data_IF_059648728671
#
_entry.id   IF_059648728671
#
_cell.length_a   1.000
_cell.length_b   1.000
_cell.length_c   1.000
_cell.angle_alpha   90.00
_cell.angle_beta   90.00
_cell.angle_gamma   90.00
#
_symmetry.space_group_name_H-M   'P 1'
#
loop_
_entity.id
_entity.type
_entity.pdbx_description
1 polymer ?
#
# COMPACT_ATOMS: atom_id res chain seq x y z
N UNK A 1 16.58 9.83 -7.47
CA UNK A 1 15.48 9.78 -6.68
C UNK A 1 14.76 8.42 -6.85
N UNK A 2 14.50 7.55 -6.02
CA UNK A 2 13.82 6.12 -6.03
C UNK A 2 12.40 6.55 -5.18
N UNK A 3 11.31 6.29 -6.23
CA UNK A 3 10.08 5.63 -5.41
C UNK A 3 9.65 4.25 -5.67
N UNK A 4 9.27 3.72 -4.18
CA UNK A 4 9.35 2.25 -4.06
C UNK A 4 7.71 2.51 -4.18
N UNK A 5 6.98 1.72 -4.62
CA UNK A 5 5.27 1.25 -4.79
C UNK A 5 5.14 0.23 -4.04
N UNK A 6 4.25 0.13 -3.28
CA UNK A 6 3.75 -1.22 -2.70
C UNK A 6 2.07 -1.25 -2.74
N UNK A 7 1.35 -2.28 -3.45
CA UNK A 7 0.18 -2.28 -3.70
C UNK A 7 -0.93 -2.64 -3.27
N UNK A 8 -1.96 -2.36 -3.54
CA UNK A 8 -2.93 -2.78 -2.44
C UNK A 8 -3.67 -4.16 -2.51
N UNK A 9 -4.06 -4.90 -1.91
CA UNK A 9 -4.83 -6.47 -1.64
C UNK A 9 -5.48 -6.81 -3.13
N UNK A 10 -5.12 -7.92 -3.99
CA UNK A 10 -5.34 -8.44 -5.16
C UNK A 10 -4.95 -7.82 -6.40
N UNK A 11 -3.65 -6.27 -5.94
CA UNK A 11 -3.16 -6.06 -6.96
C UNK A 11 -1.69 -6.16 -7.37
N UNK A 12 -1.33 -5.99 -8.45
CA UNK A 12 0.18 -6.30 -8.74
C UNK A 12 0.93 -4.98 -8.92
N UNK A 13 2.07 -5.31 -8.96
CA UNK A 13 3.05 -4.26 -9.46
C UNK A 13 3.00 -3.41 -10.64
N UNK A 14 1.77 -4.08 -11.54
CA UNK A 14 1.81 -3.90 -12.88
C UNK A 14 0.70 -2.75 -12.91
N UNK A 15 -0.09 -1.91 -12.24
CA UNK A 15 -0.44 -0.97 -11.79
C UNK A 15 0.20 0.38 -11.49
N UNK A 16 1.81 0.07 -11.05
CA UNK A 16 2.14 1.57 -11.34
C UNK A 16 3.05 1.51 -12.32
N UNK A 17 3.03 1.17 -13.53
CA UNK A 17 3.66 1.37 -14.51
C UNK A 17 3.39 2.46 -15.61
N UNK A 18 1.72 2.68 -15.56
CA UNK A 18 1.09 3.82 -16.15
C UNK A 18 1.87 5.15 -15.38
N UNK A 19 2.15 5.21 -14.53
CA UNK A 19 2.58 6.15 -13.13
C UNK A 19 4.11 6.30 -13.82
N UNK A 20 5.11 5.51 -14.42
CA UNK A 20 6.48 6.01 -14.94
C UNK A 20 6.32 6.80 -16.41
N UNK A 21 4.66 6.54 -17.08
CA UNK A 21 4.92 7.65 -18.13
C UNK A 21 4.26 9.02 -17.65
N UNK A 22 3.99 9.10 -16.87
CA UNK A 22 3.52 10.30 -15.79
C UNK A 22 4.33 11.51 -15.23
N UNK A 23 5.12 10.28 -14.21
CA UNK A 23 6.02 10.96 -13.59
C UNK A 23 7.65 11.68 -14.05
N UNK A 24 7.87 12.43 -13.13
CA UNK A 24 9.11 13.56 -13.90
C UNK A 24 10.10 12.15 -14.02
N UNK A 25 10.83 12.78 -14.97
CA UNK A 25 11.75 12.01 -15.12
C UNK A 25 13.07 11.53 -13.45
N UNK A 26 13.14 12.75 -13.15
CA UNK A 26 13.91 12.31 -11.84
C UNK A 26 13.69 11.88 -10.68
N UNK A 27 12.28 11.05 -10.68
CA UNK A 27 11.79 10.22 -10.10
C UNK A 27 11.62 9.24 -10.81
N UNK A 28 12.90 7.75 -10.16
CA UNK A 28 12.60 6.62 -10.50
C UNK A 28 11.20 5.74 -10.03
N UNK A 29 9.91 5.30 -10.54
CA UNK A 29 9.20 4.76 -10.31
C UNK A 29 9.79 3.17 -9.81
N UNK A 30 9.80 2.47 -8.88
CA UNK A 30 9.87 0.71 -8.67
C UNK A 30 8.86 0.37 -8.24
N UNK A 31 7.90 -0.33 -8.77
CA UNK A 31 6.90 -1.00 -8.12
C UNK A 31 7.47 -2.23 -7.80
N UNK A 32 7.13 -2.58 -6.18
CA UNK A 32 7.12 -3.92 -5.68
C UNK A 32 6.21 -4.76 -6.02
N UNK A 33 6.58 -5.94 -5.72
CA UNK A 33 5.62 -7.21 -6.78
C UNK A 33 5.59 -8.25 -5.14
N UNK A 34 3.76 -8.07 -5.21
CA UNK A 34 3.93 -9.18 -3.85
C UNK A 34 3.82 -10.94 -4.26
N UNK A 35 3.99 -11.73 -3.41
CA UNK A 35 4.18 -12.86 -3.62
C UNK A 35 2.88 -13.55 -4.67
N UNK A 36 3.19 -14.61 -5.57
CA UNK A 36 1.77 -15.43 -6.11
C UNK A 36 1.38 -14.78 -7.20
N UNK A 37 2.08 -13.42 -7.70
CA UNK A 37 1.57 -13.30 -8.79
C UNK A 37 2.30 -11.90 -9.84
N UNK A 38 2.56 -11.62 -10.73
CA UNK A 38 3.36 -11.23 -12.11
C UNK A 38 4.88 -11.56 -11.60
N UNK A 39 5.56 -10.93 -11.37
CA UNK A 39 7.24 -11.35 -11.53
C UNK A 39 7.83 -12.21 -10.42
N UNK A 40 6.68 -12.73 -9.22
CA UNK A 40 6.60 -13.56 -8.26
C UNK A 40 5.60 -14.59 -8.34
N UNK A 41 4.77 -15.00 -9.34
CA UNK A 41 4.15 -15.57 -9.94
C UNK A 41 4.26 -17.48 -9.19
N UNK A 42 5.46 -17.76 -8.98
CA UNK A 42 5.62 -19.02 -8.52
C UNK A 42 6.23 -19.25 -7.27
N UNK A 43 6.03 -17.84 -6.54
CA UNK A 43 6.46 -17.91 -5.15
C UNK A 43 5.18 -18.50 -4.42
N UNK A 44 5.50 -18.63 -3.23
CA UNK A 44 4.51 -19.19 -2.25
C UNK A 44 3.60 -18.25 -1.62
N UNK A 45 2.43 -18.20 -1.63
CA UNK A 45 1.58 -16.60 -1.17
C UNK A 45 2.13 -16.74 0.28
N UNK A 46 1.70 -15.34 1.08
CA UNK A 46 2.43 -15.18 2.51
C UNK A 46 1.03 -15.79 3.10
N UNK A 47 2.06 -16.31 4.62
CA UNK A 47 1.13 -16.89 5.61
C UNK A 47 1.01 -16.02 6.91
N UNK A 48 1.55 -15.24 6.42
CA UNK A 48 1.40 -14.03 8.05
C UNK A 48 2.11 -12.53 7.01
N UNK A 49 1.65 -11.54 7.82
CA UNK A 49 2.06 -9.95 7.44
C UNK A 49 3.89 -9.94 7.42
N UNK A 50 4.30 -10.11 8.65
CA UNK A 50 5.57 -10.31 8.63
C UNK A 50 6.15 -10.83 7.67
N UNK A 51 5.64 -11.81 7.09
CA UNK A 51 6.60 -12.74 5.63
C UNK A 51 6.50 -11.76 4.50
N UNK A 52 4.77 -11.08 4.27
CA UNK A 52 5.39 -10.10 3.13
C UNK A 52 6.09 -8.85 3.69
N UNK A 53 6.36 -8.36 5.13
CA UNK A 53 7.45 -7.60 5.49
C UNK A 53 8.29 -7.75 4.94
N UNK A 54 9.04 -8.93 5.10
CA UNK A 54 10.39 -9.47 4.74
C UNK A 54 10.58 -9.18 3.49
N UNK A 55 10.01 -10.08 2.82
CA UNK A 55 10.18 -10.33 1.30
C UNK A 55 10.11 -8.81 0.80
N UNK A 56 9.23 -7.69 1.12
CA UNK A 56 9.77 -6.17 0.90
C UNK A 56 10.57 -5.43 1.02
N UNK A 57 11.42 -5.81 2.04
CA UNK A 57 12.26 -5.48 2.51
C UNK A 57 13.97 -5.93 1.58
N UNK A 58 14.35 -7.69 1.46
CA UNK A 58 14.77 -7.95 1.18
C UNK A 58 14.58 -7.15 -0.56
N UNK A 59 13.56 -6.80 -1.06
CA UNK A 59 13.47 -6.12 -2.54
C UNK A 59 14.06 -5.06 -2.54
N UNK A 60 13.50 -4.34 -1.45
CA UNK A 60 13.99 -2.69 -1.21
C UNK A 60 16.06 -2.90 -1.73
N UNK A 61 16.24 -3.90 -0.25
CA UNK A 61 17.86 -3.80 -0.22
C UNK A 61 18.55 -4.53 -1.17
N UNK A 62 18.15 -5.00 -2.08
CA UNK A 62 18.84 -5.84 -3.08
C UNK A 62 18.74 -4.85 -4.45
N UNK A 63 17.66 -3.90 -4.38
CA UNK A 63 17.49 -2.71 -5.19
C UNK A 63 18.27 -1.52 -4.46
N UNK A 64 19.04 -1.46 -3.54
CA UNK A 64 19.02 -0.23 -2.89
C UNK A 64 20.68 0.47 -3.98
N UNK A 65 20.31 1.59 -4.22
CA UNK A 65 21.76 2.61 -4.80
C UNK A 65 21.84 3.30 -3.63
N UNK A 66 22.82 4.64 -4.13
CA UNK A 66 23.31 5.65 -3.45
C UNK A 66 22.17 7.08 -3.36
N UNK A 67 21.30 6.54 -4.29
CA UNK A 67 19.97 7.14 -4.48
C UNK A 67 19.19 7.37 -3.24
N UNK A 68 18.92 8.73 -3.02
CA UNK A 68 17.88 8.82 -2.02
C UNK A 68 16.27 8.47 -2.15
N UNK A 69 15.82 7.73 -1.53
CA UNK A 69 14.02 7.11 -1.55
C UNK A 69 13.54 7.72 -1.16
N UNK A 70 11.83 7.58 -1.46
CA UNK A 70 10.67 7.33 -0.83
C UNK A 70 9.98 5.89 -0.94
N UNK A 71 9.01 6.37 -0.09
CA UNK A 71 7.81 5.16 -0.07
C UNK A 71 6.79 5.64 -0.40
N UNK A 72 5.77 4.55 -1.14
CA UNK A 72 4.31 4.73 -1.41
C UNK A 72 3.70 3.31 -0.57
N UNK A 73 2.34 3.25 -0.53
CA UNK A 73 1.38 2.42 -0.60
C UNK A 73 0.25 2.86 -0.42
N UNK A 74 -0.80 1.70 -1.08
CA UNK A 74 -1.86 1.85 -1.48
C UNK A 74 -2.94 0.96 -0.58
N UNK A 75 -3.45 1.16 0.65
CA UNK A 75 -4.78 0.10 1.23
C UNK A 75 -4.00 -0.29 2.01
N UNK A 76 -3.82 -2.16 1.49
CA UNK A 76 -2.67 -2.94 2.12
C UNK A 76 -1.79 -2.33 2.45
N UNK A 77 -1.18 -1.75 1.49
CA UNK A 77 0.41 -1.33 1.01
C UNK A 77 0.66 0.00 2.08
N UNK A 78 0.05 0.28 2.48
CA UNK A 78 0.10 1.35 3.83
C UNK A 78 0.53 0.99 4.93
N UNK A 79 0.03 -0.63 5.42
CA UNK A 79 0.88 -1.04 6.42
C UNK A 79 1.66 -2.14 6.40
N UNK A 80 2.17 -2.04 5.12
CA UNK A 80 3.41 -2.98 4.78
C UNK A 80 4.09 -1.81 4.88
N UNK A 81 4.31 -0.72 4.25
CA UNK A 81 5.03 0.12 3.99
C UNK A 81 5.37 0.97 5.48
N UNK A 82 4.32 1.27 6.28
CA UNK A 82 4.55 1.51 8.00
C UNK A 82 5.28 0.61 8.82
N UNK A 83 5.33 -0.91 8.15
CA UNK A 83 6.84 -1.83 8.70
C UNK A 83 7.56 -1.96 8.18
N UNK A 84 7.44 -1.95 7.22
CA UNK A 84 8.84 -1.98 5.98
C UNK A 84 9.48 -0.86 6.27
N UNK A 85 9.56 0.12 6.72
CA UNK A 85 9.85 1.39 7.55
C UNK A 85 11.09 0.71 8.63
N UNK A 86 10.29 0.62 9.25
CA UNK A 86 10.77 0.18 10.78
C UNK A 86 11.78 -1.25 10.72
N UNK A 87 11.24 -1.95 9.96
CA UNK A 87 12.57 -3.45 9.24
C UNK A 87 13.75 -2.80 8.83
N UNK A 88 13.42 -1.63 7.65
CA UNK A 88 14.81 -1.10 6.65
C UNK A 88 16.04 -0.42 8.25
N UNK A 89 15.17 0.44 8.79
CA UNK A 89 16.12 1.24 9.98
C UNK A 89 16.70 0.22 10.56
N UNK A 90 16.38 -0.59 11.29
CA UNK A 90 16.78 -1.70 11.88
C UNK A 90 17.81 -2.67 11.18
N UNK A 91 17.71 -2.67 10.18
CA UNK A 91 18.79 -3.35 8.99
C UNK A 91 20.15 -2.56 9.22
N UNK A 92 19.71 -1.14 9.11
CA UNK A 92 20.71 0.10 9.08
C UNK A 92 20.82 0.66 7.80
N UNK A 93 19.38 0.87 6.95
CA UNK A 93 19.13 2.09 6.28
C UNK A 93 19.23 3.14 6.54
N UNK A 94 19.08 4.33 5.86
CA UNK A 94 18.95 5.48 5.87
C UNK A 94 17.38 5.77 5.96
N UNK A 95 16.98 6.48 6.49
CA UNK A 95 15.22 6.74 6.57
C UNK A 95 14.92 6.98 5.28
N UNK A 96 13.61 7.11 4.48
CA UNK A 96 13.47 7.42 3.59
C UNK A 96 12.63 8.71 3.51
N UNK A 97 13.50 9.83 2.63
CA UNK A 97 13.25 11.18 2.55
C UNK A 97 11.54 11.44 2.50
N UNK A 98 10.50 10.47 2.27
CA UNK A 98 9.22 10.81 2.53
C UNK A 98 8.72 9.78 2.54
N UNK A 99 7.24 9.38 2.94
CA UNK A 99 6.40 8.20 2.78
C UNK A 99 5.11 8.54 2.57
N UNK A 100 4.57 8.00 1.17
CA UNK A 100 2.95 8.19 1.37
C UNK A 100 2.14 6.61 1.64
N UNK A 101 1.34 7.24 2.52
CA UNK A 101 0.25 6.54 2.88
C UNK A 101 -0.98 6.96 1.82
N UNK A 102 -1.69 6.15 1.30
CA UNK A 102 -2.74 6.01 0.11
C UNK A 102 -3.90 5.04 0.81
N UNK A 103 -4.94 5.75 1.19
CA UNK A 103 -6.28 5.19 1.15
C UNK A 103 -6.47 4.19 2.27
N UNK A 104 -5.63 4.18 3.36
CA UNK A 104 -5.88 3.38 4.54
C UNK A 104 -6.28 4.21 5.94
N UNK A 105 -6.63 3.97 6.27
CA UNK A 105 -6.75 4.78 7.94
C UNK A 105 -5.02 4.37 8.87
N UNK A 106 -4.59 4.99 10.02
CA UNK A 106 -3.40 5.00 10.71
C UNK A 106 -3.86 3.34 11.35
N UNK A 107 -2.57 2.80 11.09
CA UNK A 107 -1.91 1.45 12.20
C UNK A 107 -2.42 1.68 13.30
N UNK A 108 -2.76 2.84 13.88
CA UNK A 108 -2.90 2.90 15.33
C UNK A 108 -4.51 3.13 15.97
N UNK A 109 -5.03 2.85 14.51
CA UNK A 109 -6.56 3.04 14.53
C UNK A 109 -6.80 1.59 15.22
N UNK A 110 -7.63 1.62 16.62
CA UNK A 110 -8.31 0.19 16.85
C UNK A 110 -9.89 0.40 16.23
N UNK A 111 -9.83 -0.88 15.16
CA UNK A 111 -11.13 -0.86 14.34
C UNK A 111 -11.66 -2.52 14.48
N UNK A 112 -12.25 -2.92 14.66
CA UNK A 112 -12.85 -4.65 14.44
C UNK A 112 -12.33 -4.91 12.83
N UNK A 113 -11.53 -5.48 12.60
CA UNK A 113 -12.10 -5.92 10.98
C UNK A 113 -12.08 -6.95 10.76
N UNK A 114 -13.39 -7.22 9.51
CA UNK A 114 -14.43 -8.51 9.04
C UNK A 114 -13.29 -9.62 9.14
N UNK A 115 -13.55 -10.81 9.53
CA UNK A 115 -12.74 -11.80 9.29
C UNK A 115 -13.24 -12.87 8.05
N UNK A 116 -12.32 -11.94 7.21
CA UNK A 116 -12.51 -12.22 5.86
C UNK A 116 -12.00 -14.09 5.87
N UNK A 117 -11.46 -14.51 6.53
CA UNK A 117 -10.99 -16.23 6.72
C UNK A 117 -12.35 -16.90 6.78
N UNK A 118 -13.03 -16.47 7.52
CA UNK A 118 -14.65 -17.22 8.18
C UNK A 118 -15.67 -17.09 7.04
N UNK A 119 -15.24 -16.42 5.98
CA UNK A 119 -16.23 -16.12 4.25
C UNK A 119 -16.16 -17.65 3.55
N UNK A 120 -17.27 -17.43 3.17
CA UNK A 120 -17.43 -18.49 2.05
C UNK A 120 -17.19 -17.93 0.92
N UNK A 121 -16.90 -18.45 -0.30
CA UNK A 121 -16.03 -17.94 -1.32
C UNK A 121 -16.74 -16.89 -1.84
N UNK A 122 -18.26 -17.35 -1.99
CA UNK A 122 -19.63 -16.60 -2.40
C UNK A 122 -20.16 -14.48 -1.73
N UNK A 123 -19.35 -15.31 -0.41
CA UNK A 123 -19.26 -14.06 0.22
C UNK A 123 -17.86 -13.27 0.30
N UNK A 124 -16.69 -13.68 -0.11
CA UNK A 124 -15.70 -12.86 -0.05
C UNK A 124 -15.66 -12.42 -1.35
N UNK A 125 -16.29 -13.08 -2.40
CA UNK A 125 -16.16 -12.59 -3.88
C UNK A 125 -17.71 -11.09 -4.04
N UNK A 126 -18.21 -11.50 -2.95
CA UNK A 126 -19.33 -10.03 -3.13
C UNK A 126 -18.77 -8.97 -2.19
N UNK A 127 -18.05 -9.19 -1.12
CA UNK A 127 -17.04 -8.00 -0.51
C UNK A 127 -16.34 -7.46 -1.35
N UNK A 128 -15.36 -8.27 -2.54
CA UNK A 128 -14.48 -7.60 -3.07
C UNK A 128 -15.38 -6.58 -4.15
N UNK A 129 -16.63 -7.00 -4.77
CA UNK A 129 -17.17 -6.07 -5.46
C UNK A 129 -17.91 -4.92 -4.69
N UNK A 130 -17.80 -4.58 -3.36
CA UNK A 130 -18.24 -3.87 -2.52
C UNK A 130 -17.16 -3.02 -2.60
N UNK A 131 -16.29 -3.21 -2.43
CA UNK A 131 -14.59 -2.57 -2.13
C UNK A 131 -14.48 -2.09 -3.64
N UNK A 132 -14.75 -2.62 -4.44
CA UNK A 132 -14.89 -2.17 -6.05
C UNK A 132 -12.89 -2.67 -6.37
N UNK A 133 -12.52 -1.79 -7.45
CA UNK A 133 -11.66 -1.66 -7.89
C UNK A 133 -11.19 -3.12 -9.25
N UNK A 134 -12.00 -3.61 -8.96
CA UNK A 134 -12.01 -5.10 -9.90
C UNK A 134 -13.28 -4.99 -11.09
N UNK A 135 -13.45 -5.24 -12.15
CA UNK A 135 -14.55 -4.92 -12.64
C UNK A 135 -15.11 -6.56 -12.75
N UNK A 136 -16.47 -6.21 -13.17
CA UNK A 136 -17.58 -7.28 -12.88
C UNK A 136 -17.06 -8.69 -13.81
N UNK A 137 -16.61 -8.16 -15.19
CA UNK A 137 -16.31 -9.21 -16.41
C UNK A 137 -15.61 -10.08 -15.64
N UNK A 138 -14.33 -9.13 -14.76
CA UNK A 138 -13.04 -10.37 -14.06
C UNK A 138 -13.42 -10.90 -13.14
N UNK A 139 -14.12 -10.54 -12.18
CA UNK A 139 -14.91 -11.36 -11.05
C UNK A 139 -15.34 -12.65 -11.91
N UNK A 140 -16.18 -12.62 -12.14
CA UNK A 140 -16.88 -13.67 -13.11
C UNK A 140 -16.66 -14.17 -13.82
N UNK A 141 -15.11 -14.02 -14.68
CA UNK A 141 -14.21 -14.90 -15.23
C UNK A 141 -13.53 -16.14 -14.53
N UNK A 142 -13.87 -16.83 -14.89
CA UNK A 142 -13.12 -18.86 -14.33
C UNK A 142 -12.07 -18.77 -13.73
N UNK A 143 -11.15 -17.71 -14.79
CA UNK A 143 -9.78 -17.35 -14.47
C UNK A 143 -9.54 -16.86 -13.03
N UNK A 144 -10.25 -16.08 -12.94
CA UNK A 144 -10.83 -14.87 -11.34
C UNK A 144 -10.68 -15.72 -10.55
N UNK A 145 -11.51 -17.00 -10.47
CA UNK A 145 -12.08 -18.06 -9.62
C UNK A 145 -10.68 -19.46 -8.95
N UNK A 146 -10.08 -19.60 -10.17
CA UNK A 146 -9.01 -20.49 -9.87
C UNK A 146 -7.71 -19.60 -9.41
N UNK A 147 -7.51 -18.40 -10.05
CA UNK A 147 -6.27 -17.70 -9.67
C UNK A 147 -6.52 -17.31 -8.56
N UNK A 148 -7.26 -15.72 -9.15
CA UNK A 148 -6.53 -14.44 -8.72
C UNK A 148 -7.81 -14.27 -6.81
N UNK A 149 -8.74 -14.80 -6.99
CA UNK A 149 -9.60 -15.21 -5.77
C UNK A 149 -8.37 -16.40 -4.46
N UNK A 150 -7.62 -16.98 -4.91
CA UNK A 150 -6.37 -17.01 -3.78
C UNK A 150 -5.68 -16.10 -3.50
N UNK A 151 -5.10 -15.43 -4.39
CA UNK A 151 -4.30 -13.72 -4.24
C UNK A 151 -5.12 -13.30 -3.00
N UNK A 152 -6.25 -12.77 -3.68
CA UNK A 152 -7.34 -12.11 -2.75
C UNK A 152 -7.32 -12.41 -1.40
N UNK A 153 -7.25 -13.90 -1.08
CA UNK A 153 -7.93 -14.93 0.30
C UNK A 153 -6.55 -14.42 0.62
N UNK A 154 -5.39 -14.60 0.33
CA UNK A 154 -4.14 -14.16 0.95
C UNK A 154 -3.71 -13.15 1.07
N UNK A 155 -3.74 -11.98 0.82
CA UNK A 155 -3.66 -10.46 1.39
C UNK A 155 -4.72 -10.38 2.16
N UNK A 156 -6.20 -10.75 2.31
CA UNK A 156 -7.37 -10.30 3.42
C UNK A 156 -6.76 -10.87 4.80
N UNK A 157 -5.94 -12.39 4.69
CA UNK A 157 -5.32 -13.20 5.81
C UNK A 157 -4.64 -12.77 6.34
N UNK A 158 -3.10 -11.82 5.35
CA UNK A 158 -2.67 -11.18 6.20
C UNK A 158 -2.61 -9.85 6.80
N UNK A 159 -3.69 -9.51 6.00
CA UNK A 159 -4.28 -7.98 6.85
C UNK A 159 -5.11 -8.67 8.18
N UNK A 160 -5.94 -9.70 8.15
CA UNK A 160 -6.48 -10.56 9.59
C UNK A 160 -5.19 -10.55 10.46
N UNK A 161 -3.74 -10.94 10.39
CA UNK A 161 -2.79 -11.16 10.69
C UNK A 161 -1.78 -9.74 11.27
N UNK A 162 -2.62 -8.74 10.66
CA UNK A 162 -1.57 -7.57 11.52
C UNK A 162 -1.95 -7.21 12.74
N UNK A 163 -0.52 -7.01 14.08
CA UNK A 163 -0.39 -6.79 15.00
C UNK A 163 -0.24 -5.00 15.09
N UNK A 164 -1.49 -4.08 15.99
CA UNK A 164 -1.01 -3.05 16.20
C UNK A 164 0.23 -3.18 16.26
N UNK A 165 1.15 -2.11 15.60
CA UNK A 165 2.43 -1.18 16.51
C UNK A 165 2.17 -0.93 18.06
N UNK A 166 3.39 -0.88 18.91
CA UNK A 166 3.64 -0.31 20.01
C UNK A 166 3.22 1.05 19.78
N UNK A 167 2.74 1.79 20.58
CA UNK A 167 2.61 3.51 20.69
C UNK A 167 3.57 4.28 20.68
N UNK A 168 4.70 3.95 20.85
CA UNK A 168 6.15 4.31 20.83
C UNK A 168 6.67 4.09 19.89
N UNK A 169 6.82 3.67 18.53
CA UNK A 169 7.28 3.59 17.01
C UNK A 169 6.76 4.82 16.26
N UNK A 170 8.04 5.71 16.52
CA UNK A 170 7.67 6.67 15.56
C UNK A 170 8.20 6.97 14.19
N UNK A 171 8.01 6.91 12.76
CA UNK A 171 8.58 7.67 11.93
C UNK A 171 9.26 8.86 11.96
N UNK A 172 10.44 8.72 11.39
CA UNK A 172 11.27 10.51 11.68
C UNK A 172 11.47 11.08 10.44
N UNK A 173 10.80 10.21 9.08
CA UNK A 173 10.49 11.22 7.94
C UNK A 173 9.19 11.75 7.92
N UNK A 174 9.03 12.34 6.89
CA UNK A 174 7.90 13.54 6.65
C UNK A 174 7.02 12.34 5.94
N UNK A 175 5.44 12.93 6.77
CA UNK A 175 4.62 11.60 5.55
C UNK A 175 3.64 12.45 5.21
N UNK A 176 2.95 12.10 4.09
CA UNK A 176 1.63 12.45 3.25
C UNK A 176 0.23 11.44 3.09
N UNK A 177 -0.40 11.94 3.70
CA UNK A 177 -1.94 11.05 3.79
C UNK A 177 -2.58 11.27 2.99
N UNK A 178 -2.67 10.28 1.71
CA UNK A 178 -3.74 10.66 0.67
C UNK A 178 -4.94 10.09 0.58
N UNK A 179 -6.14 10.14 0.94
CA UNK A 179 -7.63 9.88 0.68
C UNK A 179 -8.60 10.58 -0.59
N UNK A 180 -9.25 9.31 -0.99
CA UNK A 180 -10.46 9.74 -2.01
C UNK A 180 -11.52 10.57 -1.17
N UNK A 181 -11.82 11.78 -1.80
CA UNK A 181 -13.06 12.42 -1.52
C UNK A 181 -14.42 11.69 -1.04
N UNK A 182 -14.50 10.71 -1.84
CA UNK A 182 -15.49 9.69 -2.23
C UNK A 182 -15.39 8.22 -1.58
N UNK A 183 -13.89 8.41 -0.78
CA UNK A 183 -13.84 6.87 0.01
C UNK A 183 -14.68 7.22 1.47
N UNK A 184 -15.83 6.07 1.41
CA UNK A 184 -16.67 6.22 2.60
C UNK A 184 -15.94 5.31 3.70
N UNK A 185 -14.86 4.08 3.42
CA UNK A 185 -14.17 3.49 4.30
C UNK A 185 -13.34 3.86 5.37
N UNK A 186 -13.07 5.21 5.39
CA UNK A 186 -12.26 6.18 5.83
C UNK A 186 -12.79 7.21 6.44
N UNK A 187 -12.76 7.36 7.91
CA UNK A 187 -13.12 8.76 8.34
C UNK A 187 -12.05 9.62 8.54
N UNK A 188 -12.75 11.06 8.52
CA UNK A 188 -11.48 11.99 8.67
C UNK A 188 -10.89 11.79 10.23
N UNK A 189 -11.33 11.53 10.87
CA UNK A 189 -10.63 11.39 12.40
C UNK A 189 -9.90 10.03 12.11
N UNK A 190 -10.10 9.08 12.04
CA UNK A 190 -9.40 8.03 11.57
C UNK A 190 -7.94 8.45 10.49
N UNK A 191 -8.09 9.43 9.90
CA UNK A 191 -6.65 9.64 9.33
C UNK A 191 -6.10 11.23 9.67
N UNK A 192 -6.69 11.88 10.76
CA UNK A 192 -5.31 12.48 11.70
C UNK A 192 -5.42 11.64 12.85
N UNK A 193 -5.01 10.38 13.00
CA UNK A 193 -4.23 9.50 13.92
C UNK A 193 -3.44 8.98 13.16
N UNK A 194 -2.89 9.13 12.03
CA UNK A 194 -1.47 9.17 11.32
C UNK A 194 -0.54 10.14 11.68
N UNK A 195 -1.09 11.25 12.11
CA UNK A 195 -0.03 12.40 12.72
C UNK A 195 0.66 11.94 14.39
N UNK A 196 -0.16 10.77 14.61
CA UNK A 196 0.91 10.03 16.08
C UNK A 196 1.62 8.79 15.67
N UNK A 197 1.55 8.60 14.44
CA UNK A 197 2.81 7.98 13.58
C UNK A 197 4.30 8.20 13.31
N UNK A 198 4.25 9.83 13.35
CA UNK A 198 5.62 10.42 12.91
C UNK A 198 6.47 11.48 13.96
N UNK A 199 7.37 11.40 13.52
CA UNK A 199 7.97 13.18 14.53
C UNK A 199 8.04 13.72 13.49
N UNK A 200 8.21 13.90 12.38
CA UNK A 200 8.21 14.70 11.10
C UNK A 200 7.04 15.29 10.80
N UNK A 201 6.50 15.70 9.93
CA UNK A 201 5.95 16.92 9.54
C UNK A 201 4.54 15.71 8.42
N UNK A 202 3.28 15.85 8.98
CA UNK A 202 2.01 15.04 8.89
C UNK A 202 0.88 15.74 7.71
N UNK A 203 1.39 15.51 6.60
CA UNK A 203 0.21 16.10 5.46
C UNK A 203 -0.85 15.36 5.35
N UNK A 204 -2.23 16.10 5.07
CA UNK A 204 -2.93 15.12 4.63
C UNK A 204 -3.94 15.72 3.09
N UNK A 205 -3.98 14.79 2.30
CA UNK A 205 -4.26 15.13 1.05
C UNK A 205 -5.50 14.86 1.38
N UNK A 206 -6.40 15.72 0.26
CA UNK A 206 -7.77 14.57 -0.78
C UNK A 206 -7.37 15.01 -2.21
N UNK A 207 -7.91 13.49 -2.64
CA UNK A 207 -7.96 13.28 -4.34
C UNK A 207 -9.30 13.02 -4.51
N UNK A 208 -9.91 14.12 -5.93
CA UNK A 208 -11.15 13.46 -6.03
C UNK A 208 -11.04 11.92 -6.12
N UNK A 209 -12.28 11.11 -6.24
CA UNK A 209 -12.01 9.71 -6.38
C UNK A 209 -12.57 8.64 -4.77
N UNK A 210 -13.22 7.71 -5.33
CA UNK A 210 -13.55 6.24 -4.40
C UNK A 210 -11.98 6.06 -3.82
N UNK A 211 -12.29 4.61 -3.27
CA UNK A 211 -10.85 3.85 -2.78
C UNK A 211 -9.97 4.22 -3.88
N UNK A 212 -9.78 3.56 -4.74
CA UNK A 212 -9.15 3.59 -6.00
C UNK A 212 -8.16 4.75 -6.29
N UNK A 213 -8.68 6.56 -6.15
CA UNK A 213 -8.27 7.21 -6.83
C UNK A 213 -7.07 7.61 -7.14
N UNK A 214 -6.15 6.83 -6.60
CA UNK A 214 -4.63 7.12 -7.08
C UNK A 214 -4.48 6.23 -8.53
N UNK A 215 -5.64 5.09 -9.26
CA UNK A 215 -6.06 4.64 -10.65
C UNK A 215 -6.88 5.74 -11.44
N UNK A 216 -7.65 5.75 -10.59
CA UNK A 216 -8.78 6.59 -11.71
C UNK A 216 -8.07 8.38 -11.59
N UNK A 217 -7.49 9.04 -10.91
CA UNK A 217 -7.18 10.27 -10.86
C UNK A 217 -5.87 10.17 -10.93
N UNK A 218 -4.75 9.46 -11.55
CA UNK A 218 -3.39 9.44 -11.30
C UNK A 218 -2.63 10.60 -11.17
N UNK A 219 -3.19 11.24 -12.49
CA UNK A 219 -2.19 12.73 -12.23
C UNK A 219 -2.74 13.40 -11.43
N UNK A 220 -3.35 13.98 -10.60
CA UNK A 220 -3.44 14.53 -8.97
C UNK A 220 -2.79 13.74 -8.03
N UNK A 221 -2.42 12.44 -7.97
CA UNK A 221 -2.01 11.75 -7.12
C UNK A 221 -0.49 11.87 -6.97
N UNK A 222 0.04 11.97 -8.13
CA UNK A 222 1.39 12.12 -9.08
C UNK A 222 1.83 13.41 -8.33
N UNK A 223 1.06 14.44 -8.96
CA UNK A 223 1.40 15.85 -8.66
C UNK A 223 1.96 16.30 -7.14
N UNK A 224 0.88 15.48 -6.42
CA UNK A 224 0.93 15.37 -4.97
C UNK A 224 1.92 15.15 -4.52
N UNK A 225 2.55 13.84 -5.61
CA UNK A 225 4.05 13.29 -4.73
C UNK A 225 5.16 14.40 -5.38
N UNK A 226 5.04 14.57 -6.51
CA UNK A 226 5.73 15.63 -6.90
C UNK A 226 6.52 16.70 -6.05
N UNK A 227 5.47 17.35 -6.25
CA UNK A 227 5.31 18.34 -4.81
C UNK A 227 6.14 18.44 -3.63
N UNK A 228 6.34 17.34 -3.16
CA UNK A 228 6.84 16.52 -1.78
C UNK A 228 7.97 16.40 -1.96
N UNK A 229 8.55 15.99 -3.09
CA UNK A 229 9.83 15.26 -3.66
C UNK A 229 10.77 16.04 -4.49
N UNK A 230 10.06 17.30 -4.76
CA UNK A 230 10.99 18.35 -5.38
C UNK A 230 11.54 19.09 -4.02
N UNK A 231 11.09 19.40 -3.15
CA UNK A 231 11.38 20.23 -2.17
C UNK A 231 12.46 19.83 -1.41
N UNK A 232 12.87 18.57 -1.78
CA UNK A 232 13.82 17.80 -0.93
C UNK A 232 15.41 17.61 -1.85
#
# INVERSE_FOLDING_TARGET
>A
MILYCVPHAGSSALNYYQWKLLMNDNIKIVPLELAGRGAKSEQALYKCFDEAVDDLVEEIINNQSDEKYALFGHSLGCWLVYRVYFRLIKKGMEPPVHIFFSGRWSPLTKKEELKYRDMTDGEFMNRIREIGGTSEKIINSPEFVDKYLQIFRSDFAIIESYENPAENELIESDITVLSGTQDNSIKNSELLEWRKTTSGMCTICKVNGGHFFHLENMQDTINIIESKLEVI
#
